data_IF_304398707234
#
_entry.id   IF_304398707234
#
_cell.length_a   1.000
_cell.length_b   1.000
_cell.length_c   1.000
_cell.angle_alpha   90.00
_cell.angle_beta   90.00
_cell.angle_gamma   90.00
#
_symmetry.space_group_name_H-M   'P 1'
#
loop_
_entity.id
_entity.type
_entity.pdbx_description
1 polymer ?
#
# COMPACT_ATOMS: atom_id res chain seq x y z
N UNK A 1 15.78 -1.22 2.68
CA UNK A 1 15.81 -2.35 3.95
C UNK A 1 14.81 -3.79 3.88
N UNK A 2 15.11 -4.75 3.91
CA UNK A 2 14.64 -5.81 3.76
C UNK A 2 14.82 -6.99 5.31
N UNK A 3 14.07 -6.70 6.23
CA UNK A 3 14.44 -7.28 7.23
C UNK A 3 13.99 -8.72 7.62
N UNK A 4 15.30 -9.20 7.00
CA UNK A 4 15.41 -10.73 6.98
C UNK A 4 15.21 -11.43 7.92
N UNK A 5 14.39 -12.37 8.90
CA UNK A 5 14.90 -13.13 10.04
C UNK A 5 16.05 -14.16 9.86
N UNK A 6 16.98 -13.66 10.83
CA UNK A 6 18.19 -14.28 10.49
C UNK A 6 17.96 -15.76 11.73
N UNK A 7 17.39 -16.87 10.74
CA UNK A 7 17.60 -17.80 11.63
C UNK A 7 18.66 -18.75 12.22
N UNK A 8 19.65 -18.50 11.59
CA UNK A 8 20.59 -18.81 11.81
C UNK A 8 21.71 -18.32 13.23
N UNK A 9 21.64 -17.50 13.56
CA UNK A 9 21.62 -16.74 14.43
C UNK A 9 20.51 -16.93 15.84
N UNK A 10 19.46 -17.38 15.58
CA UNK A 10 18.53 -17.81 16.60
C UNK A 10 18.64 -18.86 16.59
N UNK A 11 18.58 -19.83 15.69
CA UNK A 11 19.63 -21.42 16.35
C UNK A 11 20.78 -21.74 17.38
N UNK A 12 21.61 -20.73 16.54
CA UNK A 12 22.80 -20.37 17.70
C UNK A 12 22.52 -19.93 18.88
N UNK A 13 21.74 -18.78 19.29
CA UNK A 13 21.62 -18.47 20.48
C UNK A 13 20.67 -19.61 21.29
N UNK A 14 19.77 -20.40 20.91
CA UNK A 14 19.19 -21.37 21.56
C UNK A 14 20.30 -22.96 21.57
N UNK A 15 21.19 -22.81 20.66
CA UNK A 15 22.19 -23.69 21.29
C UNK A 15 22.74 -23.27 22.44
N UNK A 16 23.61 -22.14 22.57
CA UNK A 16 24.22 -21.56 23.79
C UNK A 16 23.52 -21.47 24.91
N UNK A 17 22.09 -21.59 24.82
CA UNK A 17 21.15 -21.72 25.58
C UNK A 17 20.87 -23.47 26.23
N UNK A 18 21.41 -24.12 25.34
CA UNK A 18 21.57 -25.70 25.71
C UNK A 18 20.22 -26.65 24.98
N UNK A 19 19.50 -25.59 23.93
CA UNK A 19 18.75 -26.90 23.55
C UNK A 19 19.41 -27.28 22.36
N UNK A 20 19.35 -28.73 22.07
CA UNK A 20 19.64 -29.84 21.45
C UNK A 20 19.66 -28.77 19.96
N UNK A 21 20.86 -29.22 18.99
CA UNK A 21 20.56 -28.81 17.63
C UNK A 21 19.68 -29.36 16.81
N UNK A 22 18.84 -30.28 16.50
CA UNK A 22 17.90 -30.43 16.12
C UNK A 22 16.69 -29.63 16.56
N UNK A 23 16.44 -29.34 17.54
CA UNK A 23 15.56 -28.81 17.91
C UNK A 23 15.62 -27.41 18.29
N UNK A 24 16.67 -26.64 18.30
CA UNK A 24 16.98 -25.62 17.94
C UNK A 24 17.01 -25.09 16.61
N UNK A 25 17.20 -25.57 14.96
CA UNK A 25 16.98 -25.50 13.76
C UNK A 25 15.23 -25.71 13.83
N UNK A 26 14.64 -26.62 14.01
CA UNK A 26 13.16 -26.76 14.47
C UNK A 26 12.63 -25.79 14.17
N UNK A 27 13.03 -25.21 15.95
CA UNK A 27 12.47 -23.80 16.33
C UNK A 27 12.65 -22.57 15.53
N UNK A 28 13.82 -22.51 14.69
CA UNK A 28 14.02 -21.41 14.22
C UNK A 28 13.42 -21.74 12.61
N UNK A 29 13.43 -22.27 12.42
CA UNK A 29 12.63 -22.81 11.02
C UNK A 29 10.57 -22.29 10.96
N UNK A 30 10.14 -22.77 12.15
CA UNK A 30 8.89 -22.44 12.54
C UNK A 30 8.81 -20.97 13.13
N UNK A 31 9.57 -19.99 13.96
CA UNK A 31 9.84 -18.75 13.77
C UNK A 31 9.52 -18.43 13.20
N UNK A 32 10.79 -18.30 11.85
CA UNK A 32 10.77 -17.79 10.56
C UNK A 32 9.39 -18.10 9.74
N UNK A 33 8.30 -19.32 9.54
CA UNK A 33 7.61 -18.94 8.95
C UNK A 33 5.89 -18.23 9.95
N UNK A 34 6.35 -18.27 11.17
CA UNK A 34 5.15 -17.74 11.40
C UNK A 34 5.77 -15.69 11.46
N UNK A 35 7.17 -15.48 11.54
CA UNK A 35 7.06 -13.65 11.40
C UNK A 35 7.24 -13.21 10.12
N UNK A 36 7.73 -14.51 9.49
CA UNK A 36 8.05 -13.97 7.47
C UNK A 36 6.55 -14.28 6.87
N UNK A 37 5.66 -15.24 7.59
CA UNK A 37 4.21 -15.22 7.00
C UNK A 37 2.93 -14.24 6.20
N UNK A 38 2.94 -13.00 7.05
CA UNK A 38 2.14 -12.09 6.30
C UNK A 38 2.92 -10.90 6.73
N UNK A 39 3.97 -10.96 5.76
CA UNK A 39 4.45 -9.73 5.74
C UNK A 39 4.49 -8.47 4.57
N UNK A 40 3.75 -7.52 4.84
CA UNK A 40 3.80 -6.34 3.55
C UNK A 40 5.22 -6.51 2.71
N UNK A 41 5.22 -6.96 1.79
CA UNK A 41 6.49 -7.03 0.52
C UNK A 41 6.60 -5.28 0.05
N UNK A 42 7.64 -5.08 -0.22
CA UNK A 42 7.94 -3.35 -1.06
C UNK A 42 6.85 -3.74 -2.20
N UNK A 43 6.90 -4.53 -2.91
CA UNK A 43 5.40 -5.03 -3.69
C UNK A 43 4.22 -4.54 -3.48
N UNK A 44 3.77 -5.12 -2.33
CA UNK A 44 2.26 -4.91 -2.08
C UNK A 44 2.39 -3.37 -1.89
N UNK A 45 3.44 -2.45 -1.37
CA UNK A 45 2.90 -1.44 -1.42
C UNK A 45 3.24 -1.08 -2.15
N UNK A 46 3.99 -0.68 -3.62
CA UNK A 46 4.02 -0.16 -4.70
C UNK A 46 2.57 -0.31 -5.05
N UNK A 47 2.22 -1.48 -5.21
CA UNK A 47 0.96 -1.39 -6.07
C UNK A 47 -0.16 -0.75 -5.20
N UNK A 48 -0.12 -0.73 -4.20
CA UNK A 48 -0.73 -0.17 -3.71
C UNK A 48 -1.05 1.87 -3.67
N UNK A 49 0.56 1.89 -3.62
CA UNK A 49 0.83 3.31 -3.60
C UNK A 49 0.29 3.73 -5.65
N UNK A 50 0.33 2.48 -6.29
CA UNK A 50 -0.01 2.84 -7.78
C UNK A 50 -1.47 3.44 -8.01
N UNK A 51 -2.40 2.37 -7.28
CA UNK A 51 -3.59 1.97 -7.50
C UNK A 51 -4.33 3.76 -6.75
N UNK A 52 -3.55 4.07 -5.62
CA UNK A 52 -3.86 5.31 -5.02
C UNK A 52 -3.82 6.42 -5.77
N UNK A 53 -2.45 6.67 -6.96
CA UNK A 53 -2.26 7.69 -7.90
C UNK A 53 -3.42 7.76 -8.55
N UNK A 54 -3.69 6.42 -8.79
CA UNK A 54 -4.49 6.56 -10.50
C UNK A 54 -6.15 6.60 -10.12
N UNK A 55 -6.57 6.70 -8.59
CA UNK A 55 -7.90 7.08 -7.66
C UNK A 55 -7.54 8.17 -7.78
N UNK A 56 -6.66 9.03 -7.57
CA UNK A 56 -6.67 10.19 -7.33
C UNK A 56 -6.19 10.97 -8.91
N UNK A 57 -5.93 10.56 -9.78
CA UNK A 57 -5.75 11.09 -10.88
C UNK A 57 -7.57 11.24 -11.44
N UNK A 58 -8.29 9.87 -11.62
CA UNK A 58 -9.39 9.74 -11.72
C UNK A 58 -10.41 11.01 -11.31
N UNK A 59 -9.83 11.05 -10.05
CA UNK A 59 -11.16 12.21 -8.99
C UNK A 59 -10.96 13.06 -9.66
N UNK A 60 -9.52 13.54 -9.39
CA UNK A 60 -8.87 15.05 -10.27
C UNK A 60 -9.82 15.10 -11.96
N UNK A 61 -9.56 14.53 -12.61
CA UNK A 61 -10.07 14.14 -13.63
C UNK A 61 -11.76 14.69 -13.48
N UNK A 62 -12.34 13.60 -13.02
CA UNK A 62 -13.96 13.76 -13.02
C UNK A 62 -14.34 15.16 -12.60
N UNK A 63 -13.25 15.96 -11.15
CA UNK A 63 -13.81 17.22 -10.99
C UNK A 63 -13.98 18.22 -11.86
N UNK A 64 -12.22 18.46 -12.27
CA UNK A 64 -12.43 19.15 -13.45
C UNK A 64 -13.16 19.16 -14.77
N UNK A 65 -13.82 18.54 -15.16
CA UNK A 65 -14.75 18.39 -15.73
C UNK A 65 -16.16 18.32 -15.45
N UNK A 66 -16.54 18.43 -14.08
CA UNK A 66 -17.80 18.56 -13.41
C UNK A 66 -18.01 19.85 -13.02
N UNK A 67 -16.72 20.34 -12.89
CA UNK A 67 -16.28 21.81 -12.42
C UNK A 67 -16.77 22.96 -13.96
N UNK A 68 -15.71 21.96 -15.03
CA UNK A 68 -15.82 22.92 -15.99
C UNK A 68 -17.53 22.99 -17.06
N UNK A 69 -18.47 21.66 -16.67
CA UNK A 69 -19.46 21.53 -17.50
C UNK A 69 -20.31 22.67 -16.92
N UNK A 70 -20.46 22.95 -14.91
CA UNK A 70 -20.66 23.53 -14.38
C UNK A 70 -20.80 25.17 -14.52
N UNK A 71 -19.28 26.00 -14.78
CA UNK A 71 -19.64 26.69 -15.39
C UNK A 71 -19.97 27.48 -16.48
N UNK A 72 -19.78 25.98 -17.61
CA UNK A 72 -20.33 26.67 -18.91
C UNK A 72 -21.94 26.60 -18.96
N UNK A 73 -22.21 25.81 -18.12
CA UNK A 73 -23.80 25.88 -17.65
C UNK A 73 -24.27 27.35 -16.99
N UNK A 74 -23.60 27.52 -16.10
CA UNK A 74 -23.83 29.19 -15.58
C UNK A 74 -23.72 30.12 -16.45
N UNK A 75 -22.90 30.17 -16.95
CA UNK A 75 -22.18 31.30 -18.17
C UNK A 75 -23.33 31.24 -19.56
N UNK A 76 -23.51 30.17 -20.11
CA UNK A 76 -25.04 29.98 -20.70
C UNK A 76 -26.36 30.61 -20.26
N UNK A 77 -26.43 30.03 -19.06
CA UNK A 77 -27.73 30.58 -18.18
C UNK A 77 -27.73 32.10 -18.53
N UNK A 78 -26.45 32.53 -17.72
CA UNK A 78 -26.65 34.19 -17.56
C UNK A 78 -26.63 34.80 -18.80
N UNK A 79 -25.67 34.43 -20.01
CA UNK A 79 -26.08 34.62 -21.58
C UNK A 79 -27.71 34.68 -21.68
N UNK A 80 -28.24 33.74 -21.95
CA UNK A 80 -29.64 33.73 -21.90
C UNK A 80 -30.66 34.71 -21.22
N UNK A 81 -30.66 34.84 -19.92
CA UNK A 81 -31.29 36.00 -18.88
C UNK A 81 -30.70 37.15 -19.48
N UNK A 82 -29.82 37.59 -19.99
CA UNK A 82 -29.50 38.61 -20.40
C UNK A 82 -29.94 39.58 -21.76
N UNK A 83 -30.35 37.97 -22.26
CA UNK A 83 -30.52 38.38 -23.98
C UNK A 83 -32.26 38.55 -24.20
N UNK A 84 -32.52 37.87 -22.79
CA UNK A 84 -34.19 38.52 -21.96
C UNK A 84 -34.80 39.59 -21.61
N UNK A 85 -33.64 40.11 -20.94
CA UNK A 85 -34.03 41.43 -20.54
C UNK A 85 -33.43 42.81 -21.37
#
# INVERSE_FOLDING_TARGET
MTYAFDTLGYARRLREAGVPQKQAEAHADAAKEFVMGELVTKTDIQTLTAHFDTKLDNLSLRLTVRLGVMLAAAIALLGAILKLA
#
